data_IF_352860286754
#
_entry.id   IF_352860286754
#
_cell.length_a   1.000
_cell.length_b   1.000
_cell.length_c   1.000
_cell.angle_alpha   90.00
_cell.angle_beta   90.00
_cell.angle_gamma   90.00
#
_symmetry.space_group_name_H-M   'P 1'
#
loop_
_entity.id
_entity.type
_entity.pdbx_description
1 polymer ?
#
# COMPACT_ATOMS: atom_id res chain seq x y z
N UNK A 1 -3.47 -7.39 -19.48
CA UNK A 1 -1.94 -7.21 -19.81
C UNK A 1 -1.28 -6.85 -21.25
N UNK A 2 -1.68 -7.58 -21.99
CA UNK A 2 -0.99 -7.57 -23.45
C UNK A 2 -1.01 -6.61 -24.25
N UNK A 3 -2.36 -5.97 -23.78
CA UNK A 3 -3.00 -4.63 -24.59
C UNK A 3 -1.39 -3.82 -24.45
N UNK A 4 -1.57 -3.65 -23.19
CA UNK A 4 -0.55 -2.05 -22.46
C UNK A 4 1.05 -2.89 -22.65
N UNK A 5 1.44 -3.96 -22.91
CA UNK A 5 2.89 -4.90 -22.11
C UNK A 5 2.97 -4.76 -21.31
N UNK A 6 2.28 -5.05 -20.59
CA UNK A 6 2.82 -5.26 -18.98
C UNK A 6 2.96 -6.61 -18.45
N UNK A 7 3.83 -6.73 -17.51
CA UNK A 7 4.44 -7.62 -17.31
C UNK A 7 3.46 -7.85 -15.47
N UNK A 8 2.56 -9.28 -15.47
CA UNK A 8 2.12 -9.64 -14.34
C UNK A 8 2.87 -9.70 -13.07
N UNK A 9 2.98 -9.54 -12.00
CA UNK A 9 4.06 -9.70 -10.58
C UNK A 9 2.97 -11.48 -10.22
N UNK A 10 3.55 -12.50 -9.79
CA UNK A 10 2.78 -12.89 -9.24
C UNK A 10 2.27 -12.30 -7.54
N UNK A 11 1.65 -12.72 -7.44
CA UNK A 11 0.71 -12.36 -5.78
C UNK A 11 0.27 -13.67 -5.62
N UNK A 12 0.83 -13.66 -3.73
CA UNK A 12 0.41 -15.25 -3.52
C UNK A 12 -0.59 -14.63 -2.56
N UNK A 13 -2.39 -15.56 -2.81
CA UNK A 13 -3.22 -15.60 -2.04
C UNK A 13 -2.60 -14.70 -0.66
N UNK A 14 -4.19 -14.30 0.04
CA UNK A 14 -4.08 -13.38 1.41
C UNK A 14 -2.76 -13.25 1.93
N UNK A 15 -2.10 -12.34 1.09
CA UNK A 15 -0.75 -11.63 1.60
C UNK A 15 -1.09 -10.05 1.74
N UNK A 16 -1.27 -9.73 2.70
CA UNK A 16 -1.42 -8.22 2.53
C UNK A 16 -0.41 -7.46 2.87
N UNK A 17 0.19 -8.34 3.57
CA UNK A 17 1.76 -7.88 4.21
C UNK A 17 2.69 -8.16 2.99
N UNK A 18 2.40 -8.37 1.88
CA UNK A 18 3.48 -7.92 0.71
C UNK A 18 2.98 -6.76 -0.38
N UNK A 19 1.56 -6.34 0.47
CA UNK A 19 0.98 -5.49 -1.10
C UNK A 19 1.28 -4.30 -0.51
N UNK A 20 2.15 -3.65 -1.45
CA UNK A 20 2.49 -1.95 -0.96
C UNK A 20 0.92 -0.98 -0.46
N UNK A 21 0.15 -1.22 -1.30
CA UNK A 21 -1.01 -0.48 -0.92
C UNK A 21 -1.31 -0.85 0.24
N UNK A 22 -1.13 -2.34 0.89
CA UNK A 22 -1.99 -2.58 2.14
C UNK A 22 -0.98 -1.91 3.40
N UNK A 23 0.02 -2.20 3.53
CA UNK A 23 0.93 -2.17 4.62
C UNK A 23 1.52 -0.73 4.45
N UNK A 24 1.51 0.05 3.61
CA UNK A 24 2.09 1.48 3.25
C UNK A 24 1.32 2.43 3.08
N UNK A 25 0.36 2.33 1.91
CA UNK A 25 -0.51 3.28 1.50
C UNK A 25 -1.64 3.38 2.16
N UNK A 26 -2.68 2.42 2.01
CA UNK A 26 -3.51 2.44 3.10
C UNK A 26 -3.22 2.49 4.38
N UNK A 27 -2.58 2.30 5.30
CA UNK A 27 -1.66 2.79 6.09
C UNK A 27 -2.01 4.18 7.02
N UNK A 28 -0.83 5.07 5.54
CA UNK A 28 -1.23 6.29 6.05
C UNK A 28 -1.97 7.19 5.51
N UNK A 29 -3.04 6.54 5.00
CA UNK A 29 -4.51 7.10 4.75
C UNK A 29 -5.39 7.02 5.97
N UNK A 30 -5.18 5.30 6.45
CA UNK A 30 -5.70 5.27 7.43
C UNK A 30 -4.99 6.07 8.90
N UNK A 31 -4.05 6.41 8.99
CA UNK A 31 -3.65 7.01 10.00
C UNK A 31 -4.41 8.67 9.98
N UNK A 32 -4.21 8.99 8.69
CA UNK A 32 -5.15 10.43 8.46
C UNK A 32 -6.32 10.19 8.69
N UNK A 33 -7.24 9.58 8.14
CA UNK A 33 -8.62 9.31 8.02
C UNK A 33 -9.49 8.73 9.06
N UNK A 34 -8.45 7.94 9.65
CA UNK A 34 -9.42 7.10 10.38
C UNK A 34 -9.46 7.97 11.58
N UNK A 35 -11.32 7.50 12.71
CA UNK A 35 -12.03 8.38 12.84
C UNK A 35 -12.90 9.52 12.62
N UNK A 36 -12.13 10.13 11.58
CA UNK A 36 -13.00 11.42 10.96
C UNK A 36 -14.30 10.92 10.49
N UNK A 37 -15.49 11.41 10.93
CA UNK A 37 -16.96 11.55 10.50
C UNK A 37 -16.81 12.45 9.20
N UNK A 38 -17.41 11.88 8.02
CA UNK A 38 -17.42 12.77 6.78
C UNK A 38 -19.22 12.70 6.35
N UNK A 39 -19.29 13.62 5.94
CA UNK A 39 -21.41 13.87 5.88
C UNK A 39 -21.41 13.63 4.47
N UNK A 40 -20.25 13.66 3.73
CA UNK A 40 -20.25 13.64 2.03
C UNK A 40 -18.98 13.16 1.70
N UNK A 41 -19.70 12.22 0.42
CA UNK A 41 -18.36 11.46 -0.20
C UNK A 41 -17.26 12.51 -0.79
N UNK A 42 -17.62 14.12 -1.00
CA UNK A 42 -16.86 15.03 -1.68
C UNK A 42 -15.50 14.98 -0.92
N UNK A 43 -16.23 15.37 0.82
CA UNK A 43 -15.28 15.76 1.37
C UNK A 43 -14.52 14.80 1.48
N UNK A 44 -14.26 13.65 1.74
CA UNK A 44 -13.27 11.96 2.16
C UNK A 44 -12.56 12.09 0.61
N UNK A 45 -13.25 12.81 -0.51
CA UNK A 45 -12.22 12.49 -1.96
C UNK A 45 -11.73 13.64 -2.25
N UNK A 46 -12.03 15.07 -1.13
CA UNK A 46 -10.84 15.88 -1.35
C UNK A 46 -9.89 15.71 -0.59
N UNK A 47 -10.11 14.83 0.61
CA UNK A 47 -9.28 14.62 1.99
C UNK A 47 -7.86 13.47 1.42
N UNK A 48 -8.47 12.31 0.49
CA UNK A 48 -7.58 11.77 -0.14
C UNK A 48 -6.94 12.31 -1.19
N UNK A 49 -7.08 12.91 -1.95
CA UNK A 49 -6.41 13.91 -3.05
C UNK A 49 -5.34 14.86 -2.34
N UNK A 50 -5.97 15.54 -1.44
CA UNK A 50 -4.81 16.49 -0.48
C UNK A 50 -3.89 15.64 -0.02
N UNK A 51 -3.74 14.44 0.97
CA UNK A 51 -3.16 13.54 1.54
C UNK A 51 -2.46 13.26 0.05
N UNK A 52 -2.56 12.44 -0.90
CA UNK A 52 -1.94 12.08 -1.47
C UNK A 52 -0.77 12.83 -2.67
N UNK A 53 -1.53 14.33 -2.75
CA UNK A 53 -0.71 15.07 -3.56
C UNK A 53 0.42 15.62 -2.34
N UNK A 54 -0.18 15.18 -1.08
CA UNK A 54 1.26 16.15 -0.07
C UNK A 54 2.38 14.63 0.24
N UNK A 55 2.01 13.53 -0.58
CA UNK A 55 3.05 12.84 -0.23
C UNK A 55 4.08 12.79 -1.32
N UNK A 56 5.34 12.84 -0.44
CA UNK A 56 6.51 13.11 -1.80
C UNK A 56 6.63 12.04 -2.03
N UNK A 57 7.97 11.74 -3.21
CA UNK A 57 8.03 11.02 -4.08
C UNK A 57 9.35 9.53 -2.90
N UNK A 58 10.01 10.22 -1.81
CA UNK A 58 10.70 9.38 -1.10
C UNK A 58 9.77 8.74 -0.58
N UNK A 59 8.37 8.96 -0.25
CA UNK A 59 7.39 8.18 0.45
C UNK A 59 7.03 6.82 -0.48
N UNK A 60 6.95 7.32 -1.58
CA UNK A 60 6.33 5.86 -2.50
C UNK A 60 7.57 4.98 -2.77
N UNK A 61 9.27 5.23 -3.20
CA UNK A 61 10.23 5.17 -2.68
C UNK A 61 10.41 4.02 -1.48
N UNK A 62 10.85 4.66 -0.54
CA UNK A 62 10.47 3.76 0.86
C UNK A 62 9.24 2.36 1.02
N UNK A 63 8.35 2.50 0.52
CA UNK A 63 7.08 1.54 0.24
C UNK A 63 7.72 0.88 -0.68
N UNK A 64 8.26 0.37 -1.69
CA UNK A 64 9.02 -0.22 -2.52
C UNK A 64 10.34 -0.44 -1.76
N UNK A 65 10.76 -0.05 -1.47
CA UNK A 65 12.28 -0.57 -0.77
C UNK A 65 11.33 -1.65 0.62
N UNK A 66 11.00 -1.23 0.99
CA UNK A 66 9.75 -2.09 2.40
C UNK A 66 9.43 -3.32 1.67
N UNK A 67 8.51 -3.24 0.54
CA UNK A 67 8.17 -4.49 0.05
C UNK A 67 8.76 -5.19 -0.28
N UNK A 68 10.49 -4.79 -0.42
CA UNK A 68 12.21 -6.10 -0.80
C UNK A 68 11.99 -6.91 0.35
N UNK A 69 12.15 -5.69 1.34
CA UNK A 69 12.81 -6.62 2.63
C UNK A 69 11.38 -7.34 3.15
N UNK A 70 9.92 -7.38 2.86
CA UNK A 70 8.92 -8.12 3.43
C UNK A 70 9.04 -9.43 2.40
N UNK A 71 9.24 -9.19 1.55
CA UNK A 71 9.88 -10.44 0.69
C UNK A 71 10.52 -11.35 0.71
N UNK A 72 12.03 -10.47 1.48
CA UNK A 72 12.74 -11.34 2.05
C UNK A 72 12.30 -12.51 3.32
N UNK A 73 11.74 -11.43 3.96
CA UNK A 73 11.28 -11.61 5.15
C UNK A 73 10.34 -13.22 5.14
N UNK A 74 9.34 -13.27 4.17
CA UNK A 74 8.58 -13.61 3.71
C UNK A 74 9.01 -15.54 2.90
N UNK A 75 10.27 -14.81 2.38
CA UNK A 75 11.11 -16.44 2.05
C UNK A 75 11.64 -17.02 3.53
N UNK A 76 12.67 -16.21 4.27
CA UNK A 76 13.22 -16.59 5.00
C UNK A 76 12.05 -17.43 6.44
N UNK A 77 11.09 -17.00 6.39
CA UNK A 77 9.50 -17.31 7.22
C UNK A 77 8.73 -18.67 6.57
N UNK A 78 9.47 -19.35 5.12
CA UNK A 78 9.10 -20.67 4.15
C UNK A 78 7.94 -20.24 4.07
N UNK A 79 6.89 -18.95 3.51
CA UNK A 79 5.59 -18.48 3.00
C UNK A 79 5.14 -17.62 4.31
N UNK A 80 5.30 -18.36 5.37
CA UNK A 80 4.60 -17.59 6.59
C UNK A 80 4.53 -16.23 6.32
N UNK A 81 3.08 -15.60 7.45
CA UNK A 81 2.67 -14.46 7.39
C UNK A 81 3.67 -13.29 7.75
N UNK A 82 3.74 -12.47 7.13
CA UNK A 82 5.01 -11.23 7.59
C UNK A 82 3.80 -10.42 8.16
N UNK A 83 3.78 -10.00 9.38
CA UNK A 83 3.38 -9.06 10.18
C UNK A 83 3.66 -7.69 10.04
N UNK A 84 2.56 -6.49 10.33
CA UNK A 84 3.04 -5.29 9.92
C UNK A 84 3.60 -4.82 10.57
#
# INVERSE_FOLDING_TARGET
MEQFKWDASDHPAYSPGLATSDFHLLTELKNRLGGQNFQKNEEIQSNVNARLTSLVGTFFEEGIRNFVHRCDKCLNLHGDYVEK
#
